data_IF_472218239142
#
_entry.id   IF_472218239142
#
_cell.length_a   1.000
_cell.length_b   1.000
_cell.length_c   1.000
_cell.angle_alpha   90.00
_cell.angle_beta   90.00
_cell.angle_gamma   90.00
#
_symmetry.space_group_name_H-M   'P 1'
#
loop_
_entity.id
_entity.type
_entity.pdbx_description
1 polymer ?
#
# COMPACT_ATOMS: atom_id res chain seq x y z
N UNK A 1 -3.13 -5.15 -11.04
CA UNK A 1 -2.72 -3.66 -10.21
C UNK A 1 -0.90 -4.00 -10.58
N UNK A 2 -0.19 -3.39 -10.88
CA UNK A 2 1.05 -3.73 -11.01
C UNK A 2 1.84 -2.74 -9.62
N UNK A 3 2.40 -3.09 -9.17
CA UNK A 3 3.28 -2.11 -7.69
C UNK A 3 4.64 -2.30 -7.67
N UNK A 4 5.13 -0.80 -7.79
CA UNK A 4 6.35 -0.74 -7.86
C UNK A 4 6.98 0.24 -6.89
N UNK A 5 7.86 -0.45 -6.07
CA UNK A 5 8.58 0.09 -5.11
C UNK A 5 9.72 1.20 -5.52
N UNK A 6 9.47 2.45 -4.87
CA UNK A 6 10.20 3.72 -5.38
C UNK A 6 11.73 3.85 -4.42
N UNK A 7 11.47 3.71 -3.16
CA UNK A 7 12.61 3.89 -2.42
C UNK A 7 11.88 2.98 -0.87
N UNK A 8 12.63 2.26 0.57
CA UNK A 8 12.78 1.72 1.02
C UNK A 8 13.69 2.58 2.16
N UNK A 9 12.60 3.25 3.49
CA UNK A 9 13.38 3.52 4.38
C UNK A 9 13.50 2.66 5.71
N UNK A 10 14.36 2.65 6.47
CA UNK A 10 14.32 1.97 7.53
C UNK A 10 13.76 2.94 9.03
N UNK A 11 13.13 2.19 9.59
CA UNK A 11 12.69 3.29 11.11
C UNK A 11 13.69 2.51 12.16
N UNK A 12 13.97 3.82 12.75
CA UNK A 12 14.60 3.60 14.20
C UNK A 12 14.09 4.19 15.05
N UNK A 13 13.99 3.53 16.43
CA UNK A 13 13.57 3.99 17.56
C UNK A 13 14.03 4.94 18.12
N UNK A 14 15.56 5.26 17.81
CA UNK A 14 16.38 6.14 18.88
C UNK A 14 17.61 6.68 17.96
N UNK A 15 17.49 7.43 16.62
CA UNK A 15 18.48 7.51 15.81
C UNK A 15 18.96 6.32 15.01
N UNK A 16 20.04 6.75 14.06
CA UNK A 16 20.76 5.52 13.06
C UNK A 16 21.34 4.63 13.53
N UNK A 17 22.23 4.83 14.63
CA UNK A 17 23.21 3.90 15.17
C UNK A 17 22.13 2.95 15.97
N UNK A 18 20.68 2.65 16.40
CA UNK A 18 20.17 2.03 16.64
C UNK A 18 19.86 0.81 16.14
N UNK A 19 19.54 -0.20 16.43
CA UNK A 19 19.31 -1.23 15.79
C UNK A 19 17.74 -0.74 14.78
N UNK A 20 17.18 -1.10 13.75
CA UNK A 20 15.92 -0.24 13.19
C UNK A 20 14.84 -1.27 13.68
N UNK A 21 13.81 -0.62 13.82
CA UNK A 21 12.44 -1.65 14.03
C UNK A 21 11.46 -1.83 13.48
N UNK A 22 11.52 -1.39 11.91
CA UNK A 22 11.30 -2.44 10.50
C UNK A 22 11.40 -1.03 9.74
N UNK A 23 10.90 -1.39 8.54
CA UNK A 23 10.84 -0.44 6.71
C UNK A 23 9.37 0.07 6.98
N UNK A 24 9.64 1.23 6.16
CA UNK A 24 8.63 1.90 4.86
C UNK A 24 9.23 1.49 3.46
N UNK A 25 7.93 0.97 3.16
CA UNK A 25 8.07 1.09 1.49
C UNK A 25 7.26 1.65 0.81
N UNK A 26 7.81 3.31 0.32
CA UNK A 26 7.69 3.90 -0.35
C UNK A 26 6.88 3.53 -1.53
N UNK A 27 5.65 3.21 -2.12
CA UNK A 27 5.24 2.60 -3.44
C UNK A 27 4.24 3.53 -4.32
N UNK A 28 4.24 3.34 -5.71
CA UNK A 28 2.97 3.51 -6.19
C UNK A 28 2.57 2.27 -6.73
N UNK A 29 0.92 2.26 -6.75
CA UNK A 29 0.49 1.42 -7.60
C UNK A 29 -0.50 1.81 -9.16
N UNK A 30 -0.46 1.27 -10.24
CA UNK A 30 -1.20 1.23 -11.63
C UNK A 30 -2.01 0.75 -11.75
N UNK A 31 -3.21 0.89 -12.07
CA UNK A 31 -4.63 -0.14 -12.29
C UNK A 31 -5.65 0.97 -11.92
N UNK A 32 -6.94 0.47 -12.48
CA UNK A 32 -8.76 0.90 -11.95
C UNK A 32 -8.54 1.33 -10.31
N UNK A 33 -7.74 1.08 -9.56
CA UNK A 33 -7.18 1.70 -8.20
C UNK A 33 -5.85 1.82 -8.04
N UNK A 34 -5.66 3.64 -7.49
CA UNK A 34 -4.19 3.51 -7.11
C UNK A 34 -4.10 4.28 -5.61
N UNK A 35 -3.17 3.20 -5.08
CA UNK A 35 -2.70 3.78 -3.43
C UNK A 35 -1.25 4.43 -3.72
N UNK A 36 -1.16 5.09 -3.03
CA UNK A 36 0.21 5.78 -2.95
C UNK A 36 0.24 6.18 -0.98
N UNK A 37 1.66 6.01 -1.36
CA UNK A 37 1.91 6.24 0.21
C UNK A 37 2.99 5.23 0.79
N UNK A 38 3.58 5.45 2.04
CA UNK A 38 4.33 4.16 2.86
C UNK A 38 3.43 2.80 3.46
N UNK A 39 3.83 1.78 2.84
CA UNK A 39 3.63 0.41 3.85
C UNK A 39 4.46 0.53 4.66
N UNK A 40 3.93 -0.01 5.91
CA UNK A 40 5.04 -0.13 7.24
C UNK A 40 5.07 -1.95 6.79
N UNK A 41 6.42 -2.44 7.30
CA UNK A 41 6.74 -3.57 7.46
C UNK A 41 7.89 -3.83 8.68
N UNK A 42 7.33 -4.73 9.83
CA UNK A 42 8.06 -5.50 10.61
C UNK A 42 9.46 -5.61 10.60
N UNK A 43 10.50 -5.46 11.07
CA UNK A 43 11.43 -5.69 11.02
C UNK A 43 11.82 -7.25 11.13
N UNK A 44 11.27 -8.14 11.52
CA UNK A 44 11.42 -10.12 11.90
C UNK A 44 10.86 -10.43 10.76
N UNK A 45 9.44 -9.70 9.93
CA UNK A 45 9.38 -10.00 8.31
C UNK A 45 10.14 -10.00 7.46
N UNK A 46 10.78 -8.67 7.40
CA UNK A 46 11.52 -8.07 6.97
C UNK A 46 12.77 -8.87 6.61
N UNK A 47 13.51 -9.33 8.22
CA UNK A 47 14.54 -9.71 7.64
C UNK A 47 14.57 -11.16 7.32
N UNK A 48 13.09 -11.96 7.86
CA UNK A 48 12.91 -13.38 7.18
C UNK A 48 12.69 -13.46 5.68
N UNK A 49 12.25 -12.43 5.24
CA UNK A 49 12.11 -12.44 3.66
C UNK A 49 13.33 -11.71 2.93
N UNK A 50 14.33 -11.10 3.38
CA UNK A 50 14.72 -10.23 2.77
C UNK A 50 15.75 -10.69 2.26
N UNK A 51 16.45 -12.26 2.31
CA UNK A 51 17.19 -13.30 1.40
C UNK A 51 16.36 -13.53 0.21
N UNK A 52 15.12 -13.30 -0.10
CA UNK A 52 13.97 -14.04 -0.69
C UNK A 52 13.90 -13.15 -1.11
N UNK A 53 13.82 -12.64 -2.53
CA UNK A 53 13.00 -11.63 -3.65
C UNK A 53 11.36 -11.54 -3.48
N UNK A 54 11.14 -13.09 -3.86
CA UNK A 54 9.70 -13.05 -4.16
C UNK A 54 8.48 -13.88 -3.19
N UNK A 55 9.67 -13.81 -2.09
CA UNK A 55 8.71 -13.57 -0.54
C UNK A 55 8.67 -12.31 -0.26
N UNK A 56 9.47 -11.62 -0.65
CA UNK A 56 9.72 -10.41 -0.27
C UNK A 56 8.40 -9.35 -1.18
N UNK A 57 8.25 -9.88 -2.23
CA UNK A 57 7.10 -9.46 -2.97
C UNK A 57 5.62 -9.90 -2.59
N UNK A 58 6.27 -10.67 -2.10
CA UNK A 58 4.84 -11.35 -1.47
C UNK A 58 4.01 -10.52 -0.30
N UNK A 59 4.96 -10.72 0.67
CA UNK A 59 4.59 -9.44 1.65
C UNK A 59 3.52 -7.95 1.49
N UNK A 60 5.30 -7.55 0.52
CA UNK A 60 4.56 -6.00 0.11
C UNK A 60 2.88 -6.28 -0.69
N UNK A 61 2.84 -7.42 -1.62
CA UNK A 61 1.63 -7.17 -2.02
C UNK A 61 0.56 -7.66 -1.17
N UNK A 62 0.87 -8.26 -0.03
CA UNK A 62 -0.31 -8.39 0.89
C UNK A 62 -0.45 -6.97 1.89
N UNK A 63 0.51 -6.48 1.80
CA UNK A 63 0.49 -5.15 3.35
C UNK A 63 -0.64 -4.27 2.07
N UNK A 64 -0.23 -4.01 1.06
CA UNK A 64 -0.45 -3.34 0.10
C UNK A 64 -1.91 -4.03 0.05
N UNK A 65 -2.60 -4.69 0.15
CA UNK A 65 -4.15 -5.39 -0.18
C UNK A 65 -4.87 -5.15 1.26
N UNK A 66 -3.84 -5.67 2.40
CA UNK A 66 -4.58 -5.02 3.54
C UNK A 66 -4.86 -3.50 3.95
N UNK A 67 -3.74 -2.81 3.34
CA UNK A 67 -4.44 -0.98 2.98
C UNK A 67 -5.54 -0.55 2.42
N UNK A 68 -5.46 -1.27 0.52
CA UNK A 68 -7.21 -1.20 0.21
C UNK A 68 -7.96 -1.50 1.08
N UNK A 69 -8.08 -2.96 2.08
CA UNK A 69 -9.22 -3.77 2.76
C UNK A 69 -9.50 -2.33 3.75
N UNK A 70 -8.55 -2.15 3.92
CA UNK A 70 -8.76 -1.22 5.69
C UNK A 70 -9.16 0.37 4.61
N UNK A 71 -8.96 0.67 4.15
CA UNK A 71 -9.36 2.45 3.35
C UNK A 71 -10.86 1.94 3.79
N UNK A 72 -10.96 3.11 4.33
CA UNK A 72 -12.30 3.69 4.52
C UNK A 72 -12.67 4.70 3.41
N UNK A 73 -13.78 3.55 2.69
CA UNK A 73 -14.82 4.48 1.40
C UNK A 73 -15.28 5.38 1.87
N UNK A 74 -14.94 6.97 1.64
CA UNK A 74 -15.93 8.25 2.13
C UNK A 74 -16.61 8.21 0.43
N UNK A 75 -18.16 8.04 0.41
CA UNK A 75 -18.72 8.56 -0.74
C UNK A 75 -19.17 9.55 -0.21
N UNK A 76 -18.58 10.51 -0.77
CA UNK A 76 -18.93 12.30 -1.08
C UNK A 76 -19.81 12.28 -2.40
N UNK A 77 -21.00 11.94 -2.29
CA UNK A 77 -22.09 12.44 -3.35
C UNK A 77 -22.29 12.07 -4.72
N UNK A 78 -23.49 10.58 -3.88
CA UNK A 78 -24.16 9.67 -5.26
C UNK A 78 -24.99 10.98 -5.76
N UNK A 79 -24.96 10.96 -7.30
CA UNK A 79 -26.07 11.89 -8.06
C UNK A 79 -26.56 10.92 -8.72
N UNK A 80 -27.65 10.40 -8.64
CA UNK A 80 -28.65 9.66 -9.59
C UNK A 80 -29.01 10.60 -11.04
N UNK A 81 -27.96 9.80 -12.05
CA UNK A 81 -28.73 10.57 -13.52
C UNK A 81 -30.14 9.94 -13.37
N UNK A 82 -30.94 11.01 -13.27
CA UNK A 82 -32.14 11.07 -14.04
C UNK A 82 -32.57 11.01 -15.37
N UNK A 83 -31.95 9.77 -16.12
CA UNK A 83 -32.29 9.63 -17.94
C UNK A 83 -33.90 9.21 -18.07
N UNK A 84 -34.37 10.46 -18.04
CA UNK A 84 -35.35 10.78 -18.50
C UNK A 84 -35.58 10.50 -20.32
N UNK A 85 -35.87 9.45 -19.94
CA UNK A 85 -36.59 9.23 -21.33
C UNK A 85 -37.53 10.24 -22.02
N UNK A 86 -37.12 11.16 -22.97
CA UNK A 86 -38.29 11.82 -23.64
C UNK A 86 -39.06 11.03 -24.01
N UNK A 87 -40.16 10.75 -24.22
CA UNK A 87 -40.84 9.53 -24.91
C UNK A 87 -42.11 10.91 -25.81
N UNK A 88 -41.68 10.64 -27.03
CA UNK A 88 -42.09 11.01 -28.44
C UNK A 88 -42.02 12.83 -28.35
#
# INVERSE_FOLDING_TARGET
MNITVKEIKFAYDNGDQSDFTGVQLNFSSTGDYSLTGPVKVAKEAFEEFSADLDKLKALIKNRVIEGLESAKVTITGIRKSNHHWNKF
#
